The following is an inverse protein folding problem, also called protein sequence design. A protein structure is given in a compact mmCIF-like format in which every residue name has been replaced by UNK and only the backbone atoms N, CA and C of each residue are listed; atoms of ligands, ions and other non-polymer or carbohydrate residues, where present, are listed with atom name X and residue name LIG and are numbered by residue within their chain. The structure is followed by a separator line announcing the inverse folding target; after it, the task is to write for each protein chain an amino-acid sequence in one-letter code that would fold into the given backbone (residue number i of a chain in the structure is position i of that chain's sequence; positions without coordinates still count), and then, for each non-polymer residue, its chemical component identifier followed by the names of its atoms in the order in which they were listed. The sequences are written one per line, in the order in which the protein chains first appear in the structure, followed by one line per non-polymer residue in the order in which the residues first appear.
data_IF_218207528250
#
_entry.id   IF_218207528250
#
_cell.length_a   1.000
_cell.length_b   1.000
_cell.length_c   1.000
_cell.angle_alpha   90.00
_cell.angle_beta   90.00
_cell.angle_gamma   90.00
#
_symmetry.space_group_name_H-M   'P 1'
#
loop_
_entity.id
_entity.type
_entity.pdbx_description
1 polymer ?
#
# COMPACT_ATOMS: atom_id res chain seq x y z
N UNK A 1 -28.13 -3.03 -13.85
CA UNK A 1 -27.09 -2.35 -13.15
C UNK A 1 -26.32 -3.28 -12.01
N UNK A 2 -25.11 -3.51 -11.87
CA UNK A 2 -24.17 -3.16 -10.68
C UNK A 2 -24.00 -1.68 -10.64
N UNK A 3 -24.04 -0.97 -9.61
CA UNK A 3 -23.26 -0.02 -8.87
C UNK A 3 -22.50 -0.24 -8.13
N UNK A 4 -21.24 0.33 -8.11
CA UNK A 4 -19.89 0.49 -7.24
C UNK A 4 -19.30 1.90 -6.67
N UNK A 5 -19.45 1.98 -5.87
CA UNK A 5 -18.72 3.34 -5.32
C UNK A 5 -17.25 3.16 -4.85
N UNK A 6 -16.49 3.83 -5.11
CA UNK A 6 -14.72 4.10 -5.45
C UNK A 6 -14.47 5.41 -4.46
N UNK A 7 -13.37 5.01 -3.67
CA UNK A 7 -12.72 6.42 -3.38
C UNK A 7 -11.37 6.31 -3.39
N UNK A 8 -10.77 7.63 -3.56
CA UNK A 8 -9.19 7.89 -3.57
C UNK A 8 -8.95 8.40 -2.55
N UNK A 9 -8.11 8.02 -1.80
CA UNK A 9 -7.08 8.76 -0.31
C UNK A 9 -6.74 9.64 -0.66
N UNK A 10 -5.90 10.74 0.01
CA UNK A 10 -4.35 11.37 0.40
C UNK A 10 -4.53 11.44 1.32
N UNK A 11 -3.11 11.55 2.11
CA UNK A 11 -2.44 11.84 3.44
C UNK A 11 -0.66 12.23 2.84
N UNK A 12 -0.49 12.74 3.82
CA UNK A 12 0.99 13.06 4.31
C UNK A 12 1.61 11.73 5.15
N UNK A 13 2.86 11.62 5.11
CA UNK A 13 3.60 10.16 5.26
C UNK A 13 4.80 10.85 6.35
N UNK A 14 5.05 10.55 7.19
CA UNK A 14 5.93 10.38 8.38
C UNK A 14 6.78 9.49 8.19
N UNK A 15 8.19 9.06 9.00
CA UNK A 15 8.98 8.58 9.21
C UNK A 15 8.51 7.32 10.05
N UNK A 16 7.08 7.27 10.81
CA UNK A 16 6.81 6.29 11.48
C UNK A 16 5.67 5.58 10.70
N UNK A 17 6.38 4.07 10.52
CA UNK A 17 5.44 3.29 9.66
C UNK A 17 4.14 3.00 10.61
N UNK A 18 3.92 3.07 11.51
CA UNK A 18 2.67 2.62 12.25
C UNK A 18 1.35 4.21 12.19
N UNK A 19 2.59 5.53 12.42
CA UNK A 19 1.40 6.39 12.17
C UNK A 19 0.55 6.39 11.12
N UNK A 20 1.67 6.03 9.92
CA UNK A 20 1.06 6.24 8.38
C UNK A 20 -0.34 5.61 8.54
N UNK A 21 0.14 3.79 8.91
CA UNK A 21 -0.68 3.14 8.80
C UNK A 21 -2.00 2.91 9.82
N UNK A 22 -1.82 3.70 10.67
CA UNK A 22 -3.27 4.21 11.52
C UNK A 22 -4.25 5.61 10.47
N UNK A 23 -3.16 6.76 10.15
CA UNK A 23 -3.97 8.04 9.27
C UNK A 23 -4.42 7.30 8.22
N UNK A 24 -3.48 5.97 7.48
CA UNK A 24 -4.40 5.63 6.64
C UNK A 24 -5.20 4.78 6.64
N UNK A 25 -5.99 4.08 7.99
CA UNK A 25 -7.05 3.19 8.30
C UNK A 25 -8.04 4.16 8.73
N UNK A 26 -7.76 5.09 8.85
CA UNK A 26 -8.60 6.49 9.19
C UNK A 26 -9.69 7.02 7.91
N UNK A 27 -8.97 7.05 6.95
CA UNK A 27 -9.55 7.77 5.82
C UNK A 27 -9.61 7.04 5.08
N UNK A 28 -9.65 5.21 5.01
CA UNK A 28 -10.26 4.12 4.71
C UNK A 28 -11.60 3.92 5.47
N UNK A 29 -11.42 3.92 6.95
CA UNK A 29 -12.86 4.32 7.73
C UNK A 29 -13.91 4.90 6.74
N UNK A 30 -13.77 6.38 7.12
CA UNK A 30 -14.40 7.63 6.40
C UNK A 30 -14.90 6.87 4.69
N UNK A 31 -13.70 7.23 4.59
CA UNK A 31 -14.52 6.32 3.41
C UNK A 31 -15.39 5.21 2.99
N UNK A 32 -15.52 4.36 3.86
CA UNK A 32 -16.42 3.14 3.39
C UNK A 32 -17.66 3.42 4.54
N UNK A 33 -17.77 4.18 5.59
CA UNK A 33 -18.34 5.36 6.21
C UNK A 33 -19.02 5.46 4.98
N UNK A 34 -18.72 6.35 3.75
CA UNK A 34 -19.43 7.44 3.14
C UNK A 34 -19.99 5.94 2.04
N UNK A 35 -20.09 4.62 2.32
CA UNK A 35 -20.42 3.97 1.19
C UNK A 35 -19.46 3.67 0.02
N UNK A 36 -18.13 3.53 0.08
CA UNK A 36 -17.00 3.29 -1.00
C UNK A 36 -16.99 1.72 -0.53
N UNK A 37 -16.83 0.76 -1.48
CA UNK A 37 -17.09 -0.43 -1.97
C UNK A 37 -15.14 -0.52 -2.27
N UNK A 38 -14.52 0.19 -3.14
CA UNK A 38 -12.92 -0.15 -3.51
C UNK A 38 -11.85 1.11 -2.83
N UNK A 39 -11.23 1.40 -2.20
CA UNK A 39 -10.76 2.81 -1.41
C UNK A 39 -9.24 2.19 -1.93
N UNK A 40 -8.32 2.96 -2.47
CA UNK A 40 -7.27 3.66 -3.11
C UNK A 40 -6.45 4.15 -1.85
N UNK A 41 -5.23 3.63 -1.29
CA UNK A 41 -4.07 4.11 -0.79
C UNK A 41 -3.30 4.44 -1.57
N UNK A 42 -2.22 5.70 -1.42
CA UNK A 42 -1.23 5.96 -2.51
C UNK A 42 0.23 5.32 -2.00
N UNK A 43 0.76 5.69 -3.20
CA UNK A 43 2.03 4.46 -3.53
C UNK A 43 2.87 4.64 -1.94
N UNK A 44 3.58 3.02 -1.74
CA UNK A 44 4.65 3.16 -0.82
C UNK A 44 4.48 4.18 0.76
N UNK A 45 2.83 4.51 0.74
CA UNK A 45 2.35 5.07 2.59
C UNK A 45 3.24 5.02 3.29
N UNK A 46 3.45 3.70 3.67
CA UNK A 46 4.45 3.39 4.85
C UNK A 46 5.14 4.16 5.22
N UNK A 47 6.07 5.02 4.13
CA UNK A 47 7.22 5.54 4.33
C UNK A 47 7.29 6.93 3.79
N UNK A 48 8.01 8.19 3.79
CA UNK A 48 8.07 9.35 2.99
C UNK A 48 8.95 8.64 1.52
N UNK A 49 8.61 9.27 0.72
CA UNK A 49 9.00 8.96 -0.40
C UNK A 49 10.80 8.72 -0.67
N UNK A 50 11.07 7.61 -0.23
CA UNK A 50 12.52 7.04 0.14
C UNK A 50 13.47 7.24 -1.37
N UNK A 51 12.89 6.92 -2.89
CA UNK A 51 13.57 6.97 -4.41
C UNK A 51 14.23 8.37 -4.19
N UNK A 52 14.03 9.29 -3.53
CA UNK A 52 14.82 10.08 -3.81
C UNK A 52 16.24 10.36 -4.05
N UNK A 53 16.74 9.42 -3.18
CA UNK A 53 18.13 8.91 -3.05
C UNK A 53 18.23 8.00 -2.93
N UNK A 54 19.39 7.12 -3.81
CA UNK A 54 20.22 6.13 -4.27
C UNK A 54 20.86 5.60 -2.84
N UNK A 55 19.90 4.84 -1.78
CA UNK A 55 20.87 4.36 -0.67
C UNK A 55 20.44 2.94 -0.49
N UNK A 56 21.28 2.01 0.11
CA UNK A 56 21.24 0.53 0.20
C UNK A 56 20.73 0.41 1.54
N UNK A 57 20.75 1.28 2.31
CA UNK A 57 20.00 1.96 3.54
C UNK A 57 18.03 1.60 3.36
N UNK A 58 17.71 1.97 2.81
CA UNK A 58 16.27 1.86 2.74
C UNK A 58 15.90 0.69 1.84
N UNK A 59 16.76 -0.29 1.90
CA UNK A 59 16.34 -2.01 1.28
C UNK A 59 16.01 -2.59 2.40
N UNK A 60 16.07 -1.97 3.75
CA UNK A 60 15.74 -2.42 4.99
C UNK A 60 13.90 -2.51 4.65
N UNK A 61 13.44 -1.37 4.18
CA UNK A 61 11.80 -1.31 4.05
C UNK A 61 11.52 -2.48 2.75
N UNK A 62 11.84 -3.19 2.74
CA UNK A 62 11.49 -4.28 1.69
C UNK A 62 10.65 -5.30 2.92
N UNK A 63 9.64 -5.98 2.43
CA UNK A 63 9.10 -6.99 3.07
C UNK A 63 8.82 -8.46 2.66
N UNK A 64 9.08 -9.14 2.96
CA UNK A 64 7.89 -10.38 1.90
C UNK A 64 6.48 -10.13 2.19
N UNK A 65 5.49 -10.23 1.79
CA UNK A 65 4.49 -9.74 1.65
C UNK A 65 3.29 -10.33 2.95
N UNK A 66 4.52 -11.77 3.41
CA UNK A 66 3.39 -12.93 4.60
C UNK A 66 3.57 -11.60 5.81
N UNK A 67 4.96 -10.97 6.09
CA UNK A 67 5.96 -10.54 7.24
C UNK A 67 5.08 -8.40 6.83
N UNK A 68 4.65 -8.36 5.55
CA UNK A 68 4.47 -6.73 5.67
C UNK A 68 3.25 -6.60 6.74
N UNK A 69 3.56 -5.37 7.61
CA UNK A 69 2.43 -4.52 8.41
C UNK A 69 1.66 -4.07 7.94
N UNK A 70 1.67 -3.38 6.86
CA UNK A 70 0.68 -2.70 6.49
C UNK A 70 -0.22 -3.94 5.43
N UNK A 71 0.30 -4.56 5.05
CA UNK A 71 -0.90 -6.15 4.31
C UNK A 71 -1.51 -6.51 5.59
N UNK A 72 -1.19 -6.99 6.69
CA UNK A 72 -1.42 -7.89 7.64
C UNK A 72 -2.73 -6.64 8.41
N UNK A 73 -2.44 -5.27 8.78
CA UNK A 73 -3.30 -4.74 9.00
C UNK A 73 -4.43 -4.43 8.43
N UNK A 74 -4.40 -3.82 7.08
CA UNK A 74 -5.77 -4.03 6.01
C UNK A 74 -6.11 -5.28 5.69
N UNK A 75 -5.64 -6.72 6.01
CA UNK A 75 -6.56 -7.62 5.92
C UNK A 75 -7.55 -7.63 6.93
N UNK A 76 -7.43 -7.31 8.22
CA UNK A 76 -8.40 -7.68 9.17
C UNK A 76 -9.71 -6.77 8.97
N UNK A 77 -8.99 -4.88 8.50
CA UNK A 77 -9.55 -4.02 8.19
C UNK A 77 -10.37 -4.59 6.97
N UNK A 78 -10.61 -4.68 5.56
CA UNK A 78 -11.02 -5.23 4.27
C UNK A 78 -11.76 -6.09 4.79
N UNK A 79 -11.94 -6.84 5.83
CA UNK A 79 -12.76 -8.07 6.29
C UNK A 79 -13.57 -7.28 7.25
N UNK A 80 -13.37 -6.29 7.83
CA UNK A 80 -14.01 -5.51 9.12
C UNK A 80 -15.52 -4.92 8.41
N UNK A 81 -14.41 -3.82 7.33
CA UNK A 81 -15.60 -2.89 6.62
C UNK A 81 -16.22 -3.63 5.40
N UNK A 82 -15.95 -4.42 5.00
CA UNK A 82 -16.50 -5.50 3.63
C UNK A 82 -16.37 -4.64 2.43
N UNK A 83 -14.54 -4.24 2.36
CA UNK A 83 -14.53 -3.41 1.36
C UNK A 83 -13.05 -3.77 1.04
N UNK A 84 -12.53 -3.95 -0.59
CA UNK A 84 -11.69 -4.19 -1.38
C UNK A 84 -10.42 -3.17 -0.91
N UNK A 85 -9.45 -3.50 -0.75
CA UNK A 85 -8.16 -2.32 -0.41
C UNK A 85 -6.79 -2.94 -1.47
N UNK A 86 -6.69 -2.40 -2.58
CA UNK A 86 -5.42 -2.47 -2.69
C UNK A 86 -4.35 -1.61 -2.15
N UNK A 87 -3.67 -2.45 -1.61
CA UNK A 87 -2.25 -2.07 -0.86
C UNK A 87 -0.55 -2.23 -1.41
N UNK A 88 -0.41 -0.89 -1.26
CA UNK A 88 1.01 -0.61 -1.83
C UNK A 88 2.16 -0.91 -1.26
N UNK A 89 3.07 -1.73 -1.16
CA UNK A 89 4.25 -1.98 -0.52
C UNK A 89 6.10 -2.07 -0.74
N UNK A 90 6.72 -1.99 -0.35
CA UNK A 90 8.15 -2.40 -0.99
C UNK A 90 8.48 -3.96 -0.52
N UNK A 91 8.13 -4.58 -1.84
CA UNK A 91 8.18 -6.16 -1.66
C UNK A 91 9.86 -6.41 -1.55
N UNK A 92 10.26 -7.87 -0.72
CA UNK A 92 11.25 -8.42 -0.46
C UNK A 92 10.75 -9.48 -1.43
N UNK A 93 11.30 -10.28 -2.28
CA UNK A 93 11.50 -11.85 -2.57
C UNK A 93 12.81 -12.45 -2.91
N UNK A 94 13.60 -13.33 -2.12
CA UNK A 94 14.59 -13.60 -1.80
C UNK A 94 15.42 -12.41 -2.26
N UNK A 95 16.39 -12.35 -2.94
CA UNK A 95 17.57 -11.33 -3.71
C UNK A 95 16.67 -10.09 -4.27
N UNK A 96 15.77 -10.06 -4.52
CA UNK A 96 14.58 -9.22 -5.67
C UNK A 96 13.74 -8.10 -4.91
N UNK A 97 13.81 -6.92 -5.38
CA UNK A 97 12.88 -5.99 -4.76
C UNK A 97 11.97 -5.83 -5.84
N UNK A 98 11.00 -5.73 -4.96
CA UNK A 98 9.67 -5.02 -6.32
C UNK A 98 8.59 -3.58 -5.63
N UNK A 99 8.37 -2.66 -6.51
CA UNK A 99 7.32 -2.00 -5.63
C UNK A 99 6.02 -2.62 -6.23
N UNK A 100 5.30 -3.23 -5.24
CA UNK A 100 4.57 -4.10 -5.37
C UNK A 100 2.88 -3.72 -4.60
N UNK A 101 2.00 -3.92 -5.34
CA UNK A 101 0.74 -4.02 -4.82
C UNK A 101 -0.61 -5.24 -4.78
N UNK A 102 -0.81 -5.81 -3.72
CA UNK A 102 -1.72 -6.83 -3.49
C UNK A 102 -2.85 -6.07 -3.07
N UNK A 103 -3.57 -7.13 -3.46
CA UNK A 103 -5.08 -6.74 -3.92
C UNK A 103 -5.68 -7.30 -2.95
N UNK A 104 -6.32 -6.59 -1.39
CA UNK A 104 -7.42 -7.66 -0.31
C UNK A 104 -8.56 -7.43 -0.75
N UNK A 105 -9.45 -8.59 -0.73
CA UNK A 105 -10.77 -8.38 -1.32
C UNK A 105 -11.85 -8.41 0.22
N UNK A 106 -12.53 -7.89 0.07
CA UNK A 106 -13.90 -7.60 1.04
C UNK A 106 -14.24 -8.81 1.70
N UNK A 107 -13.64 -9.70 1.85
CA UNK A 107 -13.67 -10.75 3.25
C UNK A 107 -12.23 -11.30 3.83
N UNK A 108 -11.32 -10.04 3.38
CA UNK A 108 -9.94 -10.28 3.69
C UNK A 108 -8.92 -11.73 2.93
N UNK A 109 -9.59 -11.98 1.91
CA UNK A 109 -8.29 -12.50 1.33
C UNK A 109 -8.00 -11.94 0.27
N UNK A 110 -6.77 -12.16 0.41
CA UNK A 110 -5.12 -11.92 -0.53
C UNK A 110 -5.58 -12.36 -1.63
N UNK A 111 -5.96 -11.34 -2.23
CA UNK A 111 -6.54 -12.51 -4.04
C UNK A 111 -5.26 -12.12 -4.82
N UNK A 112 -3.63 -11.89 -4.79
CA UNK A 112 -2.37 -11.72 -5.20
C UNK A 112 -2.03 -10.31 -5.26
N UNK A 113 -0.96 -10.41 -5.97
CA UNK A 113 -0.68 -9.36 -5.68
C UNK A 113 0.14 -8.73 -7.26
N UNK A 114 0.47 -7.68 -7.61
CA UNK A 114 1.40 -7.10 -8.77
C UNK A 114 2.28 -6.15 -8.81
N UNK A 115 3.76 -6.27 -9.66
CA UNK A 115 4.81 -6.02 -9.50
C UNK A 115 4.59 -4.93 -10.76
N UNK A 116 5.26 -3.90 -10.23
CA UNK A 116 5.34 -2.24 -10.83
C UNK A 116 6.14 -2.64 -12.44
N UNK A 117 5.70 -2.81 -13.12
CA UNK A 117 5.65 -2.77 -14.72
C UNK A 117 7.34 -2.16 -15.12
N UNK A 118 6.48 -0.67 -14.84
CA UNK A 118 7.27 0.12 -15.26
C UNK A 118 8.19 1.07 -14.58
N UNK A 119 9.67 0.91 -14.01
CA UNK A 119 10.32 1.30 -13.53
C UNK A 119 10.77 2.99 -13.78
N UNK A 120 10.23 4.15 -12.99
CA UNK A 120 10.92 5.33 -13.71
C UNK A 120 11.85 5.84 -12.84
N UNK A 121 12.90 6.69 -13.23
CA UNK A 121 14.58 7.24 -13.00
C UNK A 121 14.36 8.43 -13.42
N UNK A 122 15.51 9.31 -12.86
CA UNK A 122 15.50 10.88 -12.71
C UNK A 122 15.68 11.29 -11.22
N UNK A 123 16.28 12.47 -11.23
CA UNK A 123 16.23 13.17 -10.07
C UNK A 123 15.21 13.18 -9.33
N UNK A 124 15.36 13.10 -7.99
CA UNK A 124 13.82 12.96 -6.80
C UNK A 124 13.25 10.73 -7.31
N UNK A 125 13.57 10.51 -7.96
CA UNK A 125 12.67 9.27 -8.43
C UNK A 125 13.53 8.26 -9.00
N UNK A 126 14.52 7.66 -8.49
CA UNK A 126 15.64 7.05 -8.89
C UNK A 126 14.96 5.36 -8.11
N UNK A 127 13.91 5.07 -9.13
CA UNK A 127 13.03 3.91 -8.40
C UNK A 127 14.06 2.54 -9.06
N UNK A 128 14.65 2.84 -10.08
CA UNK A 128 15.92 1.99 -10.79
C UNK A 128 17.18 0.84 -9.79
N UNK A 129 16.79 1.86 -8.66
CA UNK A 129 18.10 1.65 -7.57
C UNK A 129 17.88 0.85 -6.59
#
# INVERSE_FOLDING_TARGET
MRNVKVAATQMSCSSNIDENISKAETLVREAAAQGAQIILLQELFETPYFCQKEKADYYAYATELEHNKAINHFTAIAKELQVVLPISFYEKKNYARYNSLAVIDADGTILGKYRKSHIPDGPGYEEKF
#
